data_IF_325371249839
#
_entry.id   IF_325371249839
#
_cell.length_a   1.000
_cell.length_b   1.000
_cell.length_c   1.000
_cell.angle_alpha   90.00
_cell.angle_beta   90.00
_cell.angle_gamma   90.00
#
_symmetry.space_group_name_H-M   'P 1'
#
loop_
_entity.id
_entity.type
_entity.pdbx_description
1 polymer ?
#
# COMPACT_ATOMS: atom_id res chain seq x y z
N UNK A 1 20.75 -14.64 -0.30
CA UNK A 1 20.85 -15.38 -1.44
C UNK A 1 22.04 -14.47 -2.30
N UNK A 2 21.64 -13.43 -3.35
CA UNK A 2 22.15 -12.76 -4.15
C UNK A 2 23.39 -12.07 -3.33
N UNK A 3 23.71 -11.83 -2.21
CA UNK A 3 24.92 -11.29 -1.58
C UNK A 3 25.95 -12.38 -1.99
N UNK A 4 25.30 -13.33 -1.03
CA UNK A 4 26.06 -15.05 -0.81
C UNK A 4 27.09 -15.07 -2.73
N UNK A 5 26.01 -14.76 -3.71
CA UNK A 5 26.51 -15.19 -4.49
C UNK A 5 27.48 -14.20 -5.76
N UNK A 6 26.83 -12.87 -5.20
CA UNK A 6 28.45 -11.88 -5.83
C UNK A 6 30.10 -12.38 -4.96
N UNK A 7 29.55 -12.82 -3.86
CA UNK A 7 30.62 -12.92 -2.52
C UNK A 7 31.77 -14.07 -3.10
N UNK A 8 30.83 -15.22 -3.49
CA UNK A 8 31.78 -16.46 -4.03
C UNK A 8 32.17 -16.26 -5.16
N UNK A 9 31.44 -15.59 -6.14
CA UNK A 9 31.75 -15.77 -7.68
C UNK A 9 33.40 -14.58 -7.52
N UNK A 10 32.86 -13.76 -6.65
CA UNK A 10 33.96 -12.75 -6.77
C UNK A 10 35.48 -13.56 -6.50
N UNK A 11 34.90 -14.05 -4.83
CA UNK A 11 36.11 -14.77 -4.64
C UNK A 11 36.86 -15.91 -5.47
N UNK A 12 35.82 -16.32 -6.23
CA UNK A 12 36.51 -17.69 -7.07
C UNK A 12 37.35 -16.62 -8.16
N UNK A 13 36.44 -15.59 -8.48
CA UNK A 13 37.05 -14.86 -9.69
C UNK A 13 38.68 -14.39 -9.28
N UNK A 14 38.60 -13.67 -7.94
CA UNK A 14 40.24 -13.31 -7.66
C UNK A 14 41.38 -14.57 -7.61
N UNK A 15 40.98 -15.52 -7.01
CA UNK A 15 41.76 -16.61 -6.64
C UNK A 15 42.12 -17.19 -8.25
N UNK A 16 41.49 -17.29 -9.35
CA UNK A 16 41.41 -17.72 -11.14
C UNK A 16 42.51 -16.32 -11.38
N UNK A 17 42.41 -15.28 -11.16
CA UNK A 17 42.79 -14.07 -12.09
C UNK A 17 43.99 -14.49 -12.55
N UNK A 18 45.09 -15.11 -11.59
CA UNK A 18 46.58 -14.88 -12.06
C UNK A 18 46.39 -16.65 -12.81
N UNK A 19 46.07 -17.13 -13.07
CA UNK A 19 46.00 -19.03 -13.69
C UNK A 19 45.17 -18.92 -14.54
N UNK A 20 43.94 -18.08 -15.03
CA UNK A 20 43.32 -18.28 -16.52
C UNK A 20 42.32 -16.84 -16.02
N UNK A 21 43.15 -15.64 -17.09
CA UNK A 21 41.98 -14.68 -16.86
C UNK A 21 40.97 -14.67 -17.32
N UNK A 22 40.81 -15.62 -18.61
CA UNK A 22 39.29 -15.77 -19.14
C UNK A 22 38.28 -16.00 -18.48
N UNK A 23 39.03 -16.92 -17.62
CA UNK A 23 38.15 -17.95 -17.05
C UNK A 23 37.23 -16.81 -15.08
N UNK A 24 38.63 -16.16 -15.06
CA UNK A 24 37.84 -15.08 -13.57
C UNK A 24 36.87 -13.94 -14.35
N UNK A 25 37.86 -13.86 -15.76
CA UNK A 25 36.45 -12.58 -16.22
C UNK A 25 35.10 -12.81 -16.13
N UNK A 26 34.73 -14.63 -17.03
CA UNK A 26 33.33 -14.70 -17.55
C UNK A 26 33.18 -15.07 -15.91
N UNK A 27 33.71 -15.87 -15.04
CA UNK A 27 32.70 -16.24 -13.93
C UNK A 27 32.64 -14.78 -13.14
N UNK A 28 33.64 -13.71 -13.02
CA UNK A 28 32.92 -12.50 -12.28
C UNK A 28 31.50 -11.99 -12.68
N UNK A 29 31.89 -12.02 -14.66
CA UNK A 29 30.90 -11.52 -15.48
C UNK A 29 29.08 -12.10 -14.38
N UNK A 30 29.24 -13.70 -14.98
CA UNK A 30 28.31 -14.30 -14.32
C UNK A 30 27.67 -14.58 -12.71
N UNK A 31 28.31 -14.08 -12.06
CA UNK A 31 28.32 -13.85 -11.09
C UNK A 31 27.40 -12.86 -10.28
N UNK A 32 28.15 -11.73 -11.21
CA UNK A 32 27.37 -10.21 -11.11
C UNK A 32 26.34 -10.65 -11.79
N UNK A 33 25.89 -11.02 -13.18
CA UNK A 33 24.66 -10.80 -13.68
C UNK A 33 23.71 -11.98 -12.78
N UNK A 34 23.66 -13.07 -12.15
CA UNK A 34 23.17 -14.05 -11.33
C UNK A 34 22.82 -12.66 -10.24
N UNK A 35 23.80 -12.14 -9.79
CA UNK A 35 23.44 -11.02 -8.29
C UNK A 35 22.31 -10.14 -8.59
N UNK A 36 22.55 -9.95 -9.92
CA UNK A 36 21.80 -8.23 -10.66
C UNK A 36 20.50 -9.20 -10.60
N UNK A 37 20.07 -10.53 -11.22
CA UNK A 37 18.77 -11.08 -11.80
C UNK A 37 18.40 -11.45 -10.07
N UNK A 38 18.84 -11.61 -9.38
CA UNK A 38 18.20 -12.44 -7.91
C UNK A 38 17.90 -11.24 -7.38
N UNK A 39 18.51 -10.16 -7.19
CA UNK A 39 18.43 -8.86 -6.43
C UNK A 39 16.95 -8.15 -7.14
N UNK A 40 17.12 -8.08 -8.75
CA UNK A 40 16.05 -7.04 -8.86
C UNK A 40 14.43 -8.22 -9.23
N UNK A 41 14.81 -9.42 -9.01
CA UNK A 41 13.54 -10.22 -9.24
C UNK A 41 12.82 -10.31 -7.55
N UNK A 42 14.17 -10.34 -6.34
CA UNK A 42 13.51 -9.71 -5.09
C UNK A 42 12.74 -8.49 -5.01
N UNK A 43 12.68 -7.27 -5.73
CA UNK A 43 11.75 -6.47 -6.28
C UNK A 43 10.00 -6.48 -5.79
N UNK A 44 9.81 -7.48 -6.91
CA UNK A 44 8.71 -7.78 -6.47
C UNK A 44 8.14 -8.89 -5.28
N UNK A 45 9.08 -8.95 -4.65
CA UNK A 45 8.69 -9.32 -3.24
C UNK A 45 7.71 -8.34 -2.02
N UNK A 46 8.92 -7.43 -2.57
CA UNK A 46 8.25 -6.24 -1.97
C UNK A 46 7.17 -5.56 -2.49
N UNK A 47 6.93 -5.78 -3.55
CA UNK A 47 5.39 -4.86 -4.41
C UNK A 47 4.35 -5.77 -4.22
N UNK A 48 4.44 -7.10 -3.87
CA UNK A 48 2.93 -7.41 -3.17
C UNK A 48 2.98 -6.90 -2.11
N UNK A 49 3.75 -6.80 -1.01
CA UNK A 49 3.52 -6.10 0.32
C UNK A 49 3.41 -4.92 0.68
N UNK A 50 3.90 -4.25 -0.67
CA UNK A 50 3.55 -2.57 -0.29
C UNK A 50 2.07 -1.85 -1.60
N UNK A 51 1.87 -2.90 -2.48
CA UNK A 51 0.67 -2.74 -3.53
C UNK A 51 -0.81 -3.18 -2.20
N UNK A 52 -0.90 -3.36 -1.36
CA UNK A 52 -1.98 -3.10 -0.98
C UNK A 52 -2.92 -4.29 -1.19
N UNK A 53 -2.53 -5.82 -2.57
CA UNK A 53 -3.10 -6.30 -3.09
C UNK A 53 -4.05 -7.10 -1.82
N UNK A 54 -2.65 -8.02 -0.62
CA UNK A 54 -3.92 -8.95 0.25
C UNK A 54 -5.01 -8.09 0.92
N UNK A 55 -4.65 -6.68 1.24
CA UNK A 55 -5.36 -5.83 2.16
C UNK A 55 -6.55 -5.90 1.30
N UNK A 56 -6.55 -5.36 0.33
CA UNK A 56 -7.50 -5.34 -0.54
C UNK A 56 -8.86 -6.79 -1.22
N UNK A 57 -7.99 -8.04 -1.04
CA UNK A 57 -8.52 -9.44 -1.48
C UNK A 57 -9.60 -9.41 -0.32
N UNK A 58 -9.00 -9.25 1.18
CA UNK A 58 -9.01 -9.76 2.39
C UNK A 58 -10.99 -8.70 2.56
N UNK A 59 -10.74 -7.23 2.60
CA UNK A 59 -11.74 -6.22 2.57
C UNK A 59 -13.13 -6.37 1.31
N UNK A 60 -12.46 -6.84 0.18
CA UNK A 60 -13.74 -6.70 -1.03
C UNK A 60 -14.71 -6.82 -0.80
N UNK A 61 -14.92 -8.13 -0.50
CA UNK A 61 -16.55 -8.90 -0.09
C UNK A 61 -16.89 -8.13 0.66
N UNK A 62 -16.92 -7.38 1.81
CA UNK A 62 -17.20 -6.95 2.94
C UNK A 62 -17.45 -5.81 2.27
N UNK A 63 -17.07 -4.84 1.37
CA UNK A 63 -17.57 -3.66 0.81
C UNK A 63 -19.05 -3.45 0.01
N UNK A 64 -20.20 -3.09 0.24
CA UNK A 64 -21.19 -3.18 -0.67
C UNK A 64 -21.21 -2.17 -2.03
N UNK A 65 -21.05 -2.37 -3.10
CA UNK A 65 -21.17 -2.17 -4.54
C UNK A 65 -21.33 -0.65 -4.80
N UNK A 66 -22.28 -0.14 -3.92
CA UNK A 66 -22.83 1.67 -4.11
C UNK A 66 -22.38 1.98 -2.39
N UNK A 67 -21.38 1.55 -1.58
CA UNK A 67 -20.74 1.98 -0.12
C UNK A 67 -19.84 2.96 -0.95
N UNK A 68 -19.36 4.14 0.03
CA UNK A 68 -18.42 5.26 -0.68
C UNK A 68 -17.42 4.68 0.23
N UNK A 69 -16.23 5.16 -0.46
CA UNK A 69 -15.00 4.43 0.35
C UNK A 69 -14.20 5.80 0.51
N UNK A 70 -13.67 6.70 1.29
CA UNK A 70 -13.07 7.40 2.06
C UNK A 70 -11.85 7.69 2.18
N UNK A 71 -10.88 7.94 1.69
CA UNK A 71 -9.28 7.79 1.54
C UNK A 71 -8.83 9.62 2.52
N UNK A 72 -8.47 9.19 3.62
CA UNK A 72 -8.48 9.92 4.71
C UNK A 72 -7.29 9.83 4.93
N UNK A 73 -6.88 11.50 3.94
CA UNK A 73 -5.04 11.87 4.58
C UNK A 73 -4.16 10.62 3.56
N UNK A 74 -4.30 10.38 2.76
CA UNK A 74 -4.08 9.03 2.22
C UNK A 74 -4.66 9.45 0.60
N UNK A 75 -3.17 9.26 -0.54
CA UNK A 75 -3.67 8.75 -1.96
C UNK A 75 -2.65 7.71 -1.89
N UNK A 76 -3.92 6.56 -1.94
CA UNK A 76 -3.21 5.25 -2.53
C UNK A 76 -3.34 4.92 -3.85
N UNK A 77 -2.50 4.11 -4.46
CA UNK A 77 -1.94 4.27 -5.99
C UNK A 77 -2.58 3.21 -6.32
N UNK A 78 -3.19 2.07 -5.80
CA UNK A 78 -2.99 0.90 -5.59
C UNK A 78 -4.33 -0.22 -5.38
N UNK A 79 -4.73 0.42 -4.39
CA UNK A 79 -5.78 -0.06 -2.90
C UNK A 79 -7.06 -0.20 -3.92
N UNK A 80 -7.51 1.07 -4.47
CA UNK A 80 -8.93 2.00 -5.43
C UNK A 80 -8.69 0.74 -6.41
N UNK A 81 -7.42 0.47 -7.35
CA UNK A 81 -7.47 -0.63 -8.30
C UNK A 81 -7.86 -1.56 -7.89
N UNK A 82 -7.53 -2.53 -6.62
CA UNK A 82 -7.70 -4.24 -6.59
C UNK A 82 -8.91 -4.13 -5.91
N UNK A 83 -9.48 -2.72 -5.32
CA UNK A 83 -10.90 -3.01 -5.07
C UNK A 83 -12.14 -3.04 -6.53
N UNK A 84 -11.34 -2.37 -7.18
CA UNK A 84 -12.55 -2.22 -8.40
C UNK A 84 -13.62 -1.04 -8.16
N UNK A 85 -12.92 0.13 -7.21
CA UNK A 85 -13.53 1.09 -6.80
C UNK A 85 -13.01 2.18 -6.42
N UNK A 86 -14.01 3.31 -6.87
CA UNK A 86 -12.96 5.00 -6.72
C UNK A 86 -12.88 5.51 -5.27
N UNK A 87 -12.14 6.18 -4.60
CA UNK A 87 -12.10 6.38 -3.72
C UNK A 87 -12.44 8.13 -3.22
N UNK A 88 -13.06 8.99 -2.31
CA UNK A 88 -13.37 9.79 -1.90
C UNK A 88 -12.11 10.54 -1.25
N UNK A 89 -11.38 11.72 -2.13
CA UNK A 89 -10.90 12.19 -1.20
C UNK A 89 -11.13 13.10 0.07
N UNK A 90 -10.07 13.14 1.29
CA UNK A 90 -10.78 14.02 2.54
C UNK A 90 -8.98 14.44 2.72
N UNK A 91 -9.10 15.63 2.84
CA UNK A 91 -8.49 16.99 3.38
C UNK A 91 -6.78 17.03 2.42
N UNK A 92 -6.65 15.76 2.01
CA UNK A 92 -5.40 15.84 1.01
C UNK A 92 -5.69 14.97 0.03
N UNK A 93 -5.16 16.40 -1.10
CA UNK A 93 -5.52 15.75 -2.29
C UNK A 93 -4.45 15.26 -3.37
N UNK A 94 -2.85 15.99 -3.03
CA UNK A 94 -1.78 15.64 -3.72
C UNK A 94 -1.88 16.28 -4.88
N UNK A 95 -1.35 15.29 -5.78
CA UNK A 95 -1.32 15.50 -7.44
C UNK A 95 -3.03 15.55 -8.03
N UNK A 96 -4.21 14.89 -7.37
CA UNK A 96 -5.36 15.40 -7.80
C UNK A 96 -6.01 16.49 -7.31
N UNK A 97 -4.94 17.63 -6.79
CA UNK A 97 -5.47 19.07 -6.37
C UNK A 97 -6.21 19.56 -7.64
N UNK A 98 -5.37 19.69 -8.56
CA UNK A 98 -5.93 20.61 -9.55
C UNK A 98 -7.23 19.73 -9.68
N UNK A 99 -8.14 18.37 -10.16
CA UNK A 99 -8.84 17.94 -10.81
C UNK A 99 -9.99 18.86 -9.43
N UNK A 100 -9.64 18.13 -7.83
CA UNK A 100 -9.77 18.48 -6.29
C UNK A 100 -10.56 19.74 -6.55
N UNK A 101 -10.17 20.93 -7.39
CA UNK A 101 -10.16 22.26 -7.69
C UNK A 101 -11.41 22.48 -8.86
N UNK A 102 -11.44 21.58 -9.52
CA UNK A 102 -12.29 21.75 -11.03
C UNK A 102 -13.52 21.30 -10.52
N UNK A 103 -13.56 20.03 -9.46
CA UNK A 103 -14.85 19.43 -9.15
C UNK A 103 -14.87 19.34 -7.59
N UNK A 104 -14.88 20.77 -6.94
CA UNK A 104 -15.13 20.45 -5.57
C UNK A 104 -16.15 19.35 -4.78
N UNK A 105 -16.98 19.56 -5.18
CA UNK A 105 -18.15 18.92 -4.44
C UNK A 105 -17.12 17.06 -5.07
N UNK A 106 -16.98 16.64 -5.47
CA UNK A 106 -16.26 15.05 -5.82
C UNK A 106 -15.38 15.00 -4.64
N UNK A 107 -14.77 16.03 -3.53
CA UNK A 107 -14.21 15.94 -2.48
C UNK A 107 -14.33 16.35 -1.04
N UNK A 108 -13.80 16.03 -0.07
CA UNK A 108 -13.98 16.60 1.25
C UNK A 108 -12.65 17.18 1.70
N UNK A 109 -13.17 18.71 2.12
CA UNK A 109 -11.73 19.67 1.89
C UNK A 109 -11.23 19.37 3.41
N UNK A 110 -12.35 19.10 4.60
CA UNK A 110 -11.49 19.31 5.83
C UNK A 110 -11.89 17.65 6.62
N UNK A 111 -10.68 17.33 7.74
CA UNK A 111 -11.14 16.21 8.66
C UNK A 111 -12.76 15.97 9.29
N UNK A 112 -13.08 18.05 9.66
CA UNK A 112 -14.13 18.05 10.45
C UNK A 112 -15.22 17.41 9.57
N UNK A 113 -15.43 17.77 8.43
CA UNK A 113 -16.78 18.07 7.44
C UNK A 113 -16.80 15.89 6.84
N UNK A 114 -15.91 15.28 7.71
CA UNK A 114 -15.57 14.06 7.02
C UNK A 114 -16.01 13.11 8.11
N UNK A 115 -15.57 14.04 9.42
CA UNK A 115 -16.21 13.12 10.60
C UNK A 115 -18.17 14.02 10.40
N UNK A 116 -18.69 14.46 10.50
CA UNK A 116 -19.71 14.77 10.04
C UNK A 116 -20.60 13.71 9.12
N UNK A 117 -20.01 13.94 8.03
CA UNK A 117 -20.70 12.94 6.85
C UNK A 117 -20.22 11.53 7.52
N UNK A 118 -19.16 11.14 7.93
CA UNK A 118 -18.99 9.73 8.69
C UNK A 118 -19.93 9.28 9.40
N UNK A 119 -20.37 10.13 10.29
CA UNK A 119 -21.44 9.93 11.50
C UNK A 119 -22.81 10.10 10.77
N UNK A 120 -23.33 10.64 9.18
CA UNK A 120 -24.04 10.18 9.21
C UNK A 120 -24.71 9.36 7.96
N UNK A 121 -23.30 8.29 7.70
CA UNK A 121 -23.59 7.85 6.43
C UNK A 121 -23.04 5.89 7.29
N UNK A 122 -23.75 5.66 7.72
CA UNK A 122 -23.95 4.13 8.11
C UNK A 122 -23.41 3.39 7.46
N UNK A 123 -23.27 3.21 5.93
CA UNK A 123 -22.93 2.14 4.99
C UNK A 123 -21.19 2.75 4.21
N UNK A 124 -20.59 3.76 5.00
CA UNK A 124 -19.51 4.28 5.39
C UNK A 124 -18.14 3.72 5.59
N UNK A 125 -17.26 3.56 4.37
CA UNK A 125 -15.99 2.76 4.66
C UNK A 125 -14.86 4.00 4.39
N UNK A 126 -13.85 3.45 5.34
CA UNK A 126 -12.20 4.74 5.42
C UNK A 126 -11.25 3.69 5.01
N UNK A 127 -10.46 4.37 4.25
CA UNK A 127 -9.03 4.06 4.26
C UNK A 127 -7.90 4.86 4.50
N UNK A 128 -6.84 4.83 5.26
CA UNK A 128 -6.04 5.57 6.08
C UNK A 128 -4.70 4.88 6.50
N UNK A 129 -3.79 5.78 7.07
CA UNK A 129 -2.79 5.30 7.83
C UNK A 129 -3.15 4.39 8.85
N UNK A 130 -2.02 3.24 9.07
CA UNK A 130 -2.18 3.44 10.66
C UNK A 130 -2.25 4.35 11.52
N UNK A 131 -1.30 5.33 11.73
CA UNK A 131 -1.37 6.20 12.20
C UNK A 131 -2.28 7.55 12.29
N UNK A 132 -2.79 7.27 11.51
CA UNK A 132 -4.21 8.26 11.36
C UNK A 132 -5.58 7.13 11.80
N UNK A 133 -5.62 6.28 11.74
CA UNK A 133 -6.33 5.30 12.27
C UNK A 133 -6.37 5.58 14.41
N UNK A 134 -5.07 5.51 14.78
CA UNK A 134 -4.74 5.72 15.75
C UNK A 134 -5.00 7.15 16.03
N UNK A 135 -5.15 8.60 15.74
CA UNK A 135 -5.38 9.64 15.80
C UNK A 135 -7.07 9.82 15.71
N UNK A 136 -7.70 8.90 14.93
CA UNK A 136 -9.12 9.38 14.78
C UNK A 136 -9.86 8.72 16.29
N UNK A 137 -8.83 7.48 16.12
CA UNK A 137 -9.54 6.58 17.83
C UNK A 137 -9.22 7.31 19.01
N UNK A 138 -7.99 8.09 19.00
CA UNK A 138 -8.26 9.09 20.14
C UNK A 138 -9.03 10.22 20.49
N UNK A 139 -9.65 11.03 19.38
CA UNK A 139 -10.41 12.05 19.21
C UNK A 139 -11.60 11.35 19.29
N UNK A 140 -12.31 10.44 19.64
CA UNK A 140 -13.49 9.17 19.91
C UNK A 140 -14.21 8.87 18.84
N UNK A 141 -13.64 9.04 17.68
CA UNK A 141 -14.46 8.49 16.07
C UNK A 141 -14.53 6.93 15.87
N UNK A 142 -15.85 6.66 16.00
CA UNK A 142 -16.10 5.31 16.33
C UNK A 142 -16.09 4.75 14.90
N UNK A 143 -15.26 3.54 15.00
CA UNK A 143 -14.67 3.19 13.67
C UNK A 143 -14.36 1.85 13.77
N UNK A 144 -14.95 0.69 12.96
CA UNK A 144 -15.10 -0.94 12.80
C UNK A 144 -13.20 -1.31 11.91
N UNK A 145 -12.48 -2.37 12.45
CA UNK A 145 -11.27 -2.03 11.80
C UNK A 145 -11.65 -3.61 10.62
N UNK A 146 -11.81 -3.48 9.58
CA UNK A 146 -11.97 -4.64 8.54
C UNK A 146 -10.84 -5.35 8.10
N UNK A 147 -9.42 -4.78 8.10
CA UNK A 147 -8.20 -4.91 7.97
C UNK A 147 -7.28 -4.28 7.89
N UNK A 148 -6.21 -4.23 7.53
CA UNK A 148 -4.67 -3.73 7.92
C UNK A 148 -3.38 -4.17 7.41
N UNK A 149 -2.87 -3.48 6.60
CA UNK A 149 -1.34 -3.77 6.27
C UNK A 149 -0.22 -2.53 7.28
N UNK A 150 0.86 -3.04 6.58
CA UNK A 150 2.07 -1.89 7.37
C UNK A 150 1.78 -0.34 6.83
N UNK A 151 1.11 -0.10 6.14
CA UNK A 151 0.94 1.49 5.24
C UNK A 151 -0.72 1.67 5.43
N UNK A 152 -1.56 1.12 5.71
CA UNK A 152 -2.82 0.72 6.05
C UNK A 152 -4.22 -0.04 6.32
N UNK A 153 -4.99 0.95 6.66
CA UNK A 153 -5.69 0.37 7.65
C UNK A 153 -7.50 1.21 6.92
N UNK A 154 -7.87 0.01 6.41
CA UNK A 154 -9.39 -0.27 5.96
C UNK A 154 -10.19 -0.75 7.22
N UNK A 155 -11.76 0.59 7.20
CA UNK A 155 -12.10 0.63 8.28
C UNK A 155 -13.84 0.59 7.52
N UNK A 156 -15.01 0.34 8.71
CA UNK A 156 -16.18 0.81 8.09
C UNK A 156 -17.00 1.46 9.09
N UNK A 157 -17.94 1.94 9.08
CA UNK A 157 -18.88 2.61 9.98
C UNK A 157 -19.47 1.70 11.26
N UNK A 158 -19.12 1.89 12.51
CA UNK A 158 -19.92 0.39 13.27
C UNK A 158 -21.53 0.55 12.88
N UNK A 159 -21.70 -1.03 12.74
CA UNK A 159 -23.19 -1.52 12.91
C UNK A 159 -23.63 -1.29 14.63
N UNK A 160 -24.31 -1.10 14.83
CA UNK A 160 -25.10 -1.36 15.87
C UNK A 160 -25.05 -2.46 15.83
N UNK A 161 -24.72 -3.07 17.14
CA UNK A 161 -24.56 -4.44 17.44
C UNK A 161 -26.31 -4.32 17.69
N UNK A 162 -27.08 -5.54 16.52
CA UNK A 162 -28.28 -5.83 16.90
C UNK A 162 -28.69 -6.55 18.18
N UNK A 163 -29.64 -5.89 18.78
CA UNK A 163 -30.10 -6.03 20.49
C UNK A 163 -31.25 -7.45 19.96
N UNK A 164 -30.49 -8.49 19.51
CA UNK A 164 -31.61 -9.89 20.17
C UNK A 164 -31.93 -9.46 21.53
#
# INVERSE_FOLDING_TARGET
VALSCLLVFSLVASLLAKRNALLSIALFAFGFFLTATIAGTGHETLGRAVSGYDLAQKVKSQIPSDAKIYSVRLLDHTVAFYLERNTIMVEFTDELTFGAKQEPQKWIPTLNEFVIVWNQDPNAFALMSPGQYEELKTIGLPMEELGRDSRRVVVRHPREALRQ
#
